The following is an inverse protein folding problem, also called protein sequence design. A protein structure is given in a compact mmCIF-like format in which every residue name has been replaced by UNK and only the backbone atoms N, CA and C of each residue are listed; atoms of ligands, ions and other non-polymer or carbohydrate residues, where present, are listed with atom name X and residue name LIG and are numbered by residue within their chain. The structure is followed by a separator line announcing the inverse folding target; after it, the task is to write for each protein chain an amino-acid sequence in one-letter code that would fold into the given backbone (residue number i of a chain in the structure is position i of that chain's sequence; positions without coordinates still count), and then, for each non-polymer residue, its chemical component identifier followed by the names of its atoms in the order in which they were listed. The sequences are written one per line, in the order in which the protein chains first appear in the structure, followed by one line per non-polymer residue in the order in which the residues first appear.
data_IF_091431452378
#
_entry.id   IF_091431452378
#
_cell.length_a   1.000
_cell.length_b   1.000
_cell.length_c   1.000
_cell.angle_alpha   90.00
_cell.angle_beta   90.00
_cell.angle_gamma   90.00
#
_symmetry.space_group_name_H-M   'P 1'
#
loop_
_entity.id
_entity.type
_entity.pdbx_description
1 polymer ?
#
# COMPACT_ATOMS: atom_id res chain seq x y z
N UNK A 1 4.93 4.04 -19.12
CA UNK A 1 4.00 4.55 -19.51
C UNK A 1 2.92 4.11 -18.02
N UNK A 2 3.01 2.61 -17.93
CA UNK A 2 2.75 1.67 -16.84
C UNK A 2 3.45 2.98 -15.18
N UNK A 3 5.08 3.09 -15.44
CA UNK A 3 5.32 3.63 -14.19
C UNK A 3 4.65 4.66 -14.04
N UNK A 4 3.98 5.55 -15.02
CA UNK A 4 3.38 7.01 -14.89
C UNK A 4 2.06 6.54 -14.14
N UNK A 5 1.13 5.62 -14.93
CA UNK A 5 0.00 5.07 -14.18
C UNK A 5 0.55 5.54 -12.57
N UNK A 6 1.29 4.11 -12.39
CA UNK A 6 1.27 3.93 -10.69
C UNK A 6 1.58 5.24 -9.84
N UNK A 7 2.69 6.25 -10.51
CA UNK A 7 2.87 7.44 -9.82
C UNK A 7 1.53 8.28 -9.55
N UNK A 8 1.46 8.29 -10.77
CA UNK A 8 0.12 9.50 -10.50
C UNK A 8 -1.39 8.62 -9.94
N UNK A 9 -1.46 7.64 -9.81
CA UNK A 9 -2.11 6.89 -8.35
C UNK A 9 -1.50 7.74 -7.23
N UNK A 10 -0.48 7.29 -7.04
CA UNK A 10 -0.09 7.84 -5.61
C UNK A 10 -0.15 9.58 -5.81
N UNK A 11 -0.11 10.25 -6.13
CA UNK A 11 -0.49 11.92 -6.24
C UNK A 11 -1.72 11.76 -5.69
N UNK A 12 -2.64 11.32 -6.56
CA UNK A 12 -4.26 11.23 -6.69
C UNK A 12 -4.73 10.77 -4.94
N UNK A 13 -3.86 10.27 -4.65
CA UNK A 13 -4.02 9.06 -2.67
C UNK A 13 -4.10 10.54 -2.01
N UNK A 14 -2.38 10.95 -1.96
CA UNK A 14 -2.22 11.99 -1.30
C UNK A 14 -3.33 13.06 -1.33
N UNK A 15 -3.51 13.88 -2.16
CA UNK A 15 -4.73 14.81 -2.35
C UNK A 15 -6.25 14.49 -2.03
N UNK A 16 -6.70 13.13 -1.80
CA UNK A 16 -7.82 12.67 -1.10
C UNK A 16 -7.48 12.64 -0.17
N UNK A 17 -6.50 11.87 0.79
CA UNK A 17 -6.41 11.54 2.04
C UNK A 17 -5.25 12.62 2.68
N UNK A 18 -5.58 14.22 2.40
CA UNK A 18 -4.53 15.31 2.78
C UNK A 18 -4.10 15.06 4.17
N UNK A 19 -5.68 14.53 5.25
CA UNK A 19 -5.08 14.54 6.30
C UNK A 19 -4.34 13.43 7.25
N UNK A 20 -4.06 12.32 6.02
CA UNK A 20 -3.21 11.36 6.11
C UNK A 20 -2.01 11.60 5.96
N UNK A 21 -1.69 12.51 5.34
CA UNK A 21 -0.11 12.33 4.16
C UNK A 21 1.23 12.23 5.46
N UNK A 22 0.93 12.97 6.37
CA UNK A 22 2.47 12.21 7.58
C UNK A 22 2.24 11.10 8.09
N UNK A 23 1.06 10.14 8.02
CA UNK A 23 0.62 8.77 8.49
C UNK A 23 1.81 8.02 7.31
N UNK A 24 1.10 8.35 6.47
CA UNK A 24 1.74 7.55 4.91
C UNK A 24 3.01 7.57 4.74
N UNK A 25 3.60 8.56 4.80
CA UNK A 25 4.79 9.36 4.99
C UNK A 25 5.90 8.49 6.05
N UNK A 26 5.58 8.40 6.94
CA UNK A 26 5.82 7.52 8.22
C UNK A 26 6.12 6.53 8.06
N UNK A 27 5.14 5.63 7.05
CA UNK A 27 4.94 4.21 7.45
C UNK A 27 5.95 4.15 6.25
N UNK A 28 6.21 4.92 4.67
CA UNK A 28 7.43 4.84 3.94
C UNK A 28 8.66 4.55 4.73
N UNK A 29 8.52 5.61 5.48
CA UNK A 29 10.38 5.67 5.77
C UNK A 29 10.56 4.12 6.99
N UNK A 30 9.76 4.00 7.52
CA UNK A 30 9.74 2.64 8.07
C UNK A 30 9.55 1.45 7.23
N UNK A 31 9.37 0.89 6.30
CA UNK A 31 9.20 -0.04 5.54
C UNK A 31 10.19 0.00 4.42
N UNK A 32 10.85 -0.99 3.85
CA UNK A 32 11.62 -1.68 2.70
C UNK A 32 11.18 -2.30 2.09
N UNK A 33 12.01 -2.70 0.64
CA UNK A 33 10.77 -3.36 -0.37
C UNK A 33 9.86 -2.85 -1.51
N UNK A 34 8.84 -3.75 -1.67
CA UNK A 34 7.16 -3.30 -2.21
C UNK A 34 6.17 -2.98 -1.40
N UNK A 35 6.01 -1.69 -0.92
CA UNK A 35 4.92 -1.28 -0.54
C UNK A 35 3.64 -0.75 -1.37
N UNK A 36 2.69 -1.56 -0.71
CA UNK A 36 1.33 -1.55 -1.27
C UNK A 36 0.31 -1.21 -0.20
N UNK A 37 -0.54 -0.24 -0.29
CA UNK A 37 -1.84 0.07 -0.22
C UNK A 37 -2.68 -0.98 -1.38
N UNK A 38 -3.55 -1.26 -0.48
CA UNK A 38 -5.07 -2.09 -0.80
C UNK A 38 -6.51 -2.34 -0.01
N UNK A 39 -7.18 -2.83 -0.59
CA UNK A 39 -8.76 -2.63 -0.19
C UNK A 39 -9.27 -1.21 -0.25
N UNK A 40 -9.95 -0.42 0.91
CA UNK A 40 -11.10 0.24 0.78
C UNK A 40 -10.15 1.72 0.68
N UNK A 41 -9.19 1.97 1.40
CA UNK A 41 -8.07 3.18 0.90
C UNK A 41 -7.60 3.16 -0.70
N UNK A 42 -7.87 1.87 -1.16
CA UNK A 42 -6.82 1.99 -2.92
C UNK A 42 -8.49 2.35 -3.75
N UNK A 43 -9.27 1.93 -3.64
CA UNK A 43 -10.63 2.40 -4.15
C UNK A 43 -10.53 4.31 -4.12
N UNK A 44 -10.71 4.52 -3.08
CA UNK A 44 -11.44 5.83 -2.49
C UNK A 44 -12.33 5.76 -1.86
N UNK A 45 -13.11 4.21 -1.53
CA UNK A 45 -14.04 4.13 -0.70
C UNK A 45 -14.18 4.08 0.73
N UNK A 46 -12.98 4.07 1.25
CA UNK A 46 -12.99 3.87 2.80
C UNK A 46 -13.81 4.90 3.60
N UNK A 47 -14.09 5.09 5.00
CA UNK A 47 -15.02 5.72 5.83
C UNK A 47 -13.88 5.84 6.81
N UNK A 48 -14.61 6.49 8.24
CA UNK A 48 -13.79 6.76 9.30
C UNK A 48 -13.50 5.06 10.18
N UNK A 49 -14.84 4.33 9.85
CA UNK A 49 -14.17 3.41 10.29
C UNK A 49 -13.21 1.86 9.41
N UNK A 50 -12.84 2.17 8.70
CA UNK A 50 -12.09 1.25 7.58
C UNK A 50 -10.65 1.40 8.30
N UNK A 51 -9.96 -0.06 8.11
CA UNK A 51 -8.44 -0.32 8.45
C UNK A 51 -7.72 -0.22 7.07
N UNK A 52 -6.71 0.47 7.03
CA UNK A 52 -5.74 0.59 5.93
C UNK A 52 -5.03 -0.83 6.05
N UNK A 53 -5.70 -1.48 4.67
CA UNK A 53 -4.61 -2.75 4.11
C UNK A 53 -3.69 -2.50 3.37
N UNK A 54 -2.01 -2.94 4.30
CA UNK A 54 -0.77 -2.70 3.25
C UNK A 54 -0.11 -4.16 3.19
N UNK A 55 -0.17 -4.11 2.21
CA UNK A 55 0.79 -5.18 1.41
C UNK A 55 2.29 -5.26 1.68
N UNK A 56 3.31 -5.78 1.95
CA UNK A 56 4.84 -5.71 2.00
C UNK A 56 5.58 -6.72 1.30
N UNK A 57 6.24 -6.84 0.30
CA UNK A 57 7.04 -7.55 0.06
C UNK A 57 8.37 -6.91 0.53
N UNK A 58 8.98 -7.39 2.02
CA UNK A 58 10.00 -6.88 2.32
C UNK A 58 9.87 -6.45 3.85
N UNK A 59 10.45 -5.50 4.66
CA UNK A 59 10.34 -5.20 5.75
C UNK A 59 9.66 -3.92 6.30
N UNK A 60 8.96 -4.07 7.29
CA UNK A 60 8.96 -2.51 8.57
C UNK A 60 8.55 -2.68 9.83
N UNK A 61 9.05 -1.69 10.28
CA UNK A 61 9.62 -1.68 11.64
C UNK A 61 7.88 -1.67 12.08
N UNK A 62 7.82 -1.42 13.49
CA UNK A 62 6.67 -1.21 14.00
C UNK A 62 6.36 -0.06 13.78
N UNK A 63 4.88 -0.20 13.91
CA UNK A 63 3.64 0.91 13.57
C UNK A 63 2.94 0.82 14.73
N UNK A 64 2.94 0.33 16.09
CA UNK A 64 1.55 0.57 16.64
C UNK A 64 1.36 2.11 17.12
N UNK A 65 2.86 2.71 17.13
CA UNK A 65 2.31 4.13 17.63
C UNK A 65 1.92 5.14 16.74
N UNK A 66 1.76 4.96 15.82
CA UNK A 66 1.24 5.59 14.78
C UNK A 66 -0.31 5.23 14.52
N UNK A 67 -0.57 3.77 14.74
CA UNK A 67 -2.34 3.59 15.13
C UNK A 67 -3.09 4.13 15.96
N UNK A 68 -2.07 4.35 16.89
CA UNK A 68 -2.47 5.13 18.00
C UNK A 68 -2.55 6.84 18.09
N UNK A 69 -1.59 7.37 17.59
CA UNK A 69 -1.36 8.74 17.19
C UNK A 69 -2.57 8.94 16.29
N UNK A 70 -2.93 8.48 15.36
CA UNK A 70 -4.06 8.20 13.84
C UNK A 70 -5.46 7.45 14.26
N UNK A 71 -5.41 7.04 15.36
CA UNK A 71 -6.83 6.61 15.75
C UNK A 71 -7.04 5.60 14.48
N UNK A 72 -6.39 5.00 13.60
CA UNK A 72 -6.80 4.20 12.32
C UNK A 72 -5.83 2.50 12.58
N UNK A 73 -6.13 1.51 12.16
CA UNK A 73 -6.01 -0.19 12.00
C UNK A 73 -5.16 0.07 11.26
N UNK A 74 -4.06 -0.71 10.88
CA UNK A 74 -3.00 -0.78 10.18
C UNK A 74 -3.21 -1.67 9.76
N UNK A 75 -3.60 -2.83 8.59
CA UNK A 75 -3.33 -4.53 8.30
C UNK A 75 -2.62 -4.59 7.48
N UNK A 76 -1.07 -5.02 8.39
CA UNK A 76 -0.60 -5.62 7.49
C UNK A 76 0.05 -6.79 7.08
N UNK A 77 0.26 -7.26 5.66
CA UNK A 77 -0.11 -8.81 5.34
C UNK A 77 1.68 -8.70 4.64
N UNK A 78 2.67 -9.56 4.66
CA UNK A 78 3.73 -10.00 4.09
C UNK A 78 3.61 -10.82 3.85
N UNK A 79 4.64 -10.89 2.39
CA UNK A 79 4.41 -11.89 1.78
C UNK A 79 6.42 -11.95 1.06
N UNK A 80 6.58 -12.83 0.12
CA UNK A 80 7.66 -12.73 -0.73
C UNK A 80 7.23 -12.54 -2.04
N UNK A 81 8.67 -12.31 -2.62
CA UNK A 81 7.87 -12.58 -4.31
C UNK A 81 8.17 -13.43 -5.01
N UNK A 82 8.37 -14.62 -4.96
CA UNK A 82 8.09 -15.95 -5.46
C UNK A 82 6.45 -16.73 -4.79
N UNK A 83 5.70 -16.06 -3.97
CA UNK A 83 4.52 -16.04 -3.61
C UNK A 83 3.49 -15.43 -4.35
N UNK A 84 4.34 -14.40 -4.77
CA UNK A 84 3.46 -13.20 -5.90
C UNK A 84 2.98 -13.71 -6.67
N UNK A 85 2.21 -14.55 -7.11
CA UNK A 85 1.31 -15.34 -7.91
C UNK A 85 -0.09 -14.85 -8.43
N UNK A 86 0.07 -13.96 -10.02
CA UNK A 86 -1.16 -13.66 -10.16
C UNK A 86 -2.43 -14.70 -10.74
N UNK A 87 -2.17 -15.33 -10.47
CA UNK A 87 -3.18 -17.04 -10.67
C UNK A 87 -3.96 -17.03 -9.40
N UNK A 88 -3.17 -16.30 -7.78
CA UNK A 88 -3.84 -16.15 -6.45
C UNK A 88 -5.13 -15.26 -6.35
N UNK A 89 -6.10 -15.61 -5.86
CA UNK A 89 -7.16 -14.67 -5.80
C UNK A 89 -7.14 -13.35 -4.77
N UNK A 90 -6.46 -13.79 -3.68
CA UNK A 90 -5.74 -12.28 -2.97
C UNK A 90 -4.81 -11.53 -3.70
N UNK A 91 -4.11 -12.53 -4.79
CA UNK A 91 -3.11 -11.07 -5.42
C UNK A 91 -3.50 -10.70 -6.89
N UNK A 92 -4.25 -11.59 -6.92
CA UNK A 92 -5.59 -10.42 -7.94
C UNK A 92 -5.97 -9.20 -7.73
N UNK A 93 -7.11 -9.68 -6.43
CA UNK A 93 -7.04 -8.50 -6.05
C UNK A 93 -6.77 -7.27 -5.80
N UNK A 94 -5.23 -7.28 -5.11
CA UNK A 94 -3.77 -6.37 -5.73
C UNK A 94 -4.05 -5.83 -6.66
N UNK A 95 -3.35 -6.51 -7.63
CA UNK A 95 -3.35 -6.47 -8.64
C UNK A 95 -4.64 -5.11 -9.31
N UNK A 96 -5.64 -5.83 -8.92
CA UNK A 96 -6.48 -4.80 -9.83
C UNK A 96 -6.83 -3.86 -9.23
N UNK A 97 -6.76 -3.64 -8.02
CA UNK A 97 -6.87 -2.08 -7.28
C UNK A 97 -5.26 -1.76 -6.17
N UNK A 98 -5.11 -1.17 -6.35
CA UNK A 98 -3.69 -1.35 -5.32
C UNK A 98 -3.30 0.31 -6.14
N UNK A 99 -2.83 0.65 -4.49
CA UNK A 99 -1.68 2.07 -4.45
C UNK A 99 -0.35 1.40 -4.07
N UNK A 100 0.91 1.85 -5.02
CA UNK A 100 1.90 1.58 -4.87
C UNK A 100 2.54 2.64 -4.05
N UNK A 101 3.59 2.46 -2.61
CA UNK A 101 3.90 3.39 -2.05
C UNK A 101 5.25 3.54 -2.60
N UNK A 102 5.90 2.17 -2.25
CA UNK A 102 7.37 1.59 -2.70
C UNK A 102 8.18 0.68 -3.26
N UNK A 103 8.70 1.14 -4.33
CA UNK A 103 9.72 -0.15 -4.85
C UNK A 103 8.45 -0.53 -6.42
N UNK A 104 8.16 0.98 -7.14
CA UNK A 104 7.07 0.23 -8.11
C UNK A 104 7.84 -0.23 -9.60
N UNK A 105 8.90 -0.13 -9.51
CA UNK A 105 9.97 -0.62 -10.55
C UNK A 105 9.97 -2.00 -10.17
N UNK A 106 10.31 -2.57 -9.54
CA UNK A 106 10.00 -3.97 -8.61
C UNK A 106 8.87 -4.71 -8.89
N UNK A 107 7.48 -3.69 -8.11
CA UNK A 107 6.47 -4.11 -8.25
C UNK A 107 6.24 -4.58 -9.82
N UNK A 108 6.08 -3.23 -10.98
CA UNK A 108 6.81 -3.72 -12.66
C UNK A 108 6.91 -5.06 -13.15
N UNK A 109 8.48 -5.42 -12.31
CA UNK A 109 8.90 -6.56 -12.59
C UNK A 109 8.72 -7.88 -12.45
N UNK A 110 7.68 -7.87 -11.10
CA UNK A 110 6.60 -9.25 -10.50
C UNK A 110 5.76 -9.07 -11.89
N UNK A 111 4.87 -8.82 -12.50
CA UNK A 111 3.66 -8.45 -13.29
C UNK A 111 3.71 -8.64 -14.75
N UNK A 112 5.25 -7.95 -14.96
CA UNK A 112 5.56 -7.73 -16.29
C UNK A 112 7.22 -8.77 -16.79
#
# INVERSE_FOLDING_TARGET
IVKFVEINKKILFYEHYKKLNSLFLEIEKRAEGIIIVFGSYANFMSNKDSDVDIFIIGSILNVRDLEKLYDIKLNIVHSTKDKFNPKDLFIKEIIKNHIIFKGVEEYISLIW
#
